data_IF_891980452912
#
_entry.id   IF_891980452912
#
_cell.length_a   1.000
_cell.length_b   1.000
_cell.length_c   1.000
_cell.angle_alpha   90.00
_cell.angle_beta   90.00
_cell.angle_gamma   90.00
#
_symmetry.space_group_name_H-M   'P 1'
#
loop_
_entity.id
_entity.type
_entity.pdbx_description
1 polymer ?
#
# COMPACT_ATOMS: atom_id res chain seq x y z
N UNK A 1 -42.96 -16.82 -47.49
CA UNK A 1 -44.18 -17.03 -47.01
C UNK A 1 -44.13 -15.28 -46.21
N UNK A 2 -43.84 -14.15 -46.52
CA UNK A 2 -43.55 -13.28 -45.90
C UNK A 2 -45.03 -12.86 -45.14
N UNK A 3 -44.52 -13.22 -43.59
CA UNK A 3 -46.07 -12.90 -42.91
C UNK A 3 -46.09 -11.46 -42.85
N UNK A 4 -46.59 -10.62 -43.23
CA UNK A 4 -46.41 -8.53 -43.30
C UNK A 4 -47.24 -8.55 -41.89
N UNK A 5 -46.00 -8.46 -41.04
CA UNK A 5 -46.35 -8.05 -39.52
C UNK A 5 -46.83 -6.91 -39.80
N UNK A 6 -48.15 -6.82 -39.44
CA UNK A 6 -48.86 -5.08 -39.16
C UNK A 6 -48.24 -4.18 -38.37
N UNK A 7 -47.27 -3.16 -38.78
CA UNK A 7 -46.91 -2.92 -37.51
C UNK A 7 -47.72 -1.95 -36.72
N UNK A 8 -47.51 -2.52 -35.44
CA UNK A 8 -48.25 -1.40 -34.29
C UNK A 8 -47.74 -0.34 -34.37
N UNK A 9 -48.97 0.34 -34.75
CA UNK A 9 -49.32 1.84 -34.04
C UNK A 9 -49.67 2.36 -33.00
N UNK A 10 -48.49 3.41 -32.52
CA UNK A 10 -49.02 3.70 -30.77
C UNK A 10 -49.63 4.68 -31.07
N UNK A 11 -50.65 4.84 -30.43
CA UNK A 11 -51.70 5.90 -29.80
C UNK A 11 -50.89 6.82 -29.31
N UNK A 12 -51.71 8.13 -29.16
CA UNK A 12 -51.19 9.27 -27.85
C UNK A 12 -51.88 8.53 -26.41
N UNK A 13 -52.50 8.05 -26.65
CA UNK A 13 -53.60 7.06 -25.37
C UNK A 13 -52.41 6.32 -24.58
N UNK A 14 -51.38 5.45 -25.87
CA UNK A 14 -50.72 4.59 -25.15
C UNK A 14 -49.35 4.85 -24.60
N UNK A 15 -48.80 6.12 -25.08
CA UNK A 15 -48.19 6.78 -24.60
C UNK A 15 -47.89 7.76 -23.54
N UNK A 16 -49.07 8.38 -23.16
CA UNK A 16 -49.53 8.60 -21.90
C UNK A 16 -49.74 8.08 -20.92
N UNK A 17 -50.10 6.37 -21.21
CA UNK A 17 -49.98 5.59 -20.12
C UNK A 17 -48.70 5.11 -20.23
N UNK A 18 -47.89 5.17 -21.05
CA UNK A 18 -46.79 4.61 -21.09
C UNK A 18 -45.72 5.55 -19.50
N UNK A 19 -46.27 6.74 -20.06
CA UNK A 19 -45.16 8.15 -19.33
C UNK A 19 -45.28 7.87 -17.69
N UNK A 20 -46.60 7.41 -17.67
CA UNK A 20 -47.33 7.52 -16.24
C UNK A 20 -47.07 6.27 -15.25
N UNK A 21 -46.78 4.79 -16.21
CA UNK A 21 -47.01 3.52 -15.57
C UNK A 21 -45.83 3.13 -15.47
N UNK A 22 -44.76 2.96 -16.39
CA UNK A 22 -43.40 3.11 -16.90
C UNK A 22 -42.39 2.98 -15.53
N UNK A 23 -42.25 4.10 -14.68
CA UNK A 23 -41.93 4.52 -13.95
C UNK A 23 -42.02 3.44 -12.18
N UNK A 24 -41.31 3.03 -11.60
CA UNK A 24 -41.34 1.85 -10.45
C UNK A 24 -42.32 0.59 -10.51
N UNK A 25 -42.35 0.35 -12.17
CA UNK A 25 -42.78 -1.13 -12.84
C UNK A 25 -41.59 -1.61 -13.40
N UNK A 26 -41.39 -3.38 -13.26
CA UNK A 26 -40.86 -3.98 -13.86
C UNK A 26 -41.02 -4.29 -15.68
N UNK A 27 -40.61 -4.59 -16.39
CA UNK A 27 -40.74 -4.74 -18.02
C UNK A 27 -42.17 -5.79 -17.60
N UNK A 28 -42.09 -6.68 -16.68
CA UNK A 28 -43.62 -7.68 -16.94
C UNK A 28 -44.17 -7.45 -16.77
N UNK A 29 -44.62 -6.33 -15.46
CA UNK A 29 -45.68 -5.34 -15.01
C UNK A 29 -46.45 -4.84 -15.98
N UNK A 30 -45.42 -3.58 -16.50
CA UNK A 30 -45.84 -3.06 -17.50
C UNK A 30 -46.40 -3.74 -18.90
N UNK A 31 -45.96 -5.31 -19.06
CA UNK A 31 -46.47 -5.80 -20.20
C UNK A 31 -47.98 -6.52 -19.73
N UNK A 32 -48.45 -6.78 -19.17
CA UNK A 32 -49.18 -7.21 -18.22
C UNK A 32 -50.27 -6.20 -18.31
N UNK A 33 -50.07 -4.72 -17.64
CA UNK A 33 -51.28 -3.81 -17.26
C UNK A 33 -51.41 -3.43 -19.19
N UNK A 34 -50.35 -3.33 -19.64
CA UNK A 34 -50.77 -2.75 -21.25
C UNK A 34 -51.67 -3.79 -21.71
N UNK A 35 -51.60 -5.07 -21.72
CA UNK A 35 -52.09 -5.98 -22.38
C UNK A 35 -53.93 -5.93 -21.48
N UNK A 36 -53.74 -5.55 -20.48
CA UNK A 36 -55.05 -5.61 -19.36
C UNK A 36 -56.12 -4.27 -20.25
N UNK A 37 -55.39 -3.16 -20.24
CA UNK A 37 -55.84 -1.59 -20.64
C UNK A 37 -56.42 -1.84 -22.29
N UNK A 38 -55.78 -2.36 -22.90
CA UNK A 38 -55.67 -1.96 -24.74
C UNK A 38 -55.83 -3.24 -25.38
N UNK A 39 -56.00 -4.88 -24.94
CA UNK A 39 -55.83 -5.80 -25.58
C UNK A 39 -54.92 -6.37 -26.10
N UNK A 40 -53.58 -5.71 -25.83
CA UNK A 40 -52.30 -5.95 -27.24
C UNK A 40 -51.23 -6.26 -26.70
N UNK A 41 -51.04 -7.45 -25.96
CA UNK A 41 -50.00 -8.20 -25.99
C UNK A 41 -48.36 -7.23 -26.58
N UNK A 42 -47.73 -6.52 -25.72
CA UNK A 42 -46.27 -5.95 -26.12
C UNK A 42 -45.05 -6.82 -25.85
N UNK A 43 -44.64 -7.62 -27.06
CA UNK A 43 -42.96 -7.67 -26.98
C UNK A 43 -42.07 -6.91 -26.04
N UNK A 44 -41.54 -7.67 -25.04
CA UNK A 44 -40.24 -7.11 -24.50
C UNK A 44 -39.02 -6.25 -25.21
N UNK A 45 -39.04 -6.28 -26.83
CA UNK A 45 -38.58 -5.62 -27.34
C UNK A 45 -39.24 -4.47 -28.02
N UNK A 46 -40.38 -4.34 -28.14
CA UNK A 46 -41.44 -3.51 -28.65
C UNK A 46 -41.03 -2.26 -27.50
N UNK A 47 -42.08 -2.95 -25.59
CA UNK A 47 -41.67 -2.21 -24.72
C UNK A 47 -40.35 -0.97 -24.68
N UNK A 48 -39.10 -1.80 -25.23
CA UNK A 48 -38.01 -1.27 -25.12
C UNK A 48 -37.80 -0.23 -26.10
N UNK A 49 -38.30 -0.63 -27.09
CA UNK A 49 -37.85 0.39 -28.37
C UNK A 49 -39.12 1.55 -27.89
N UNK A 50 -40.05 1.86 -27.51
CA UNK A 50 -41.08 2.56 -27.32
C UNK A 50 -40.69 3.44 -26.02
N UNK A 51 -40.21 3.07 -24.82
CA UNK A 51 -39.43 3.37 -23.63
C UNK A 51 -38.27 4.24 -24.06
N UNK A 52 -37.83 3.90 -24.80
CA UNK A 52 -36.08 4.24 -25.97
C UNK A 52 -36.99 5.77 -26.08
N UNK A 53 -37.58 5.72 -27.18
CA UNK A 53 -38.48 6.49 -27.90
C UNK A 53 -39.12 7.93 -27.04
N UNK A 54 -39.42 7.64 -25.82
CA UNK A 54 -40.19 8.12 -25.19
C UNK A 54 -39.54 9.06 -24.03
N UNK A 55 -38.00 8.61 -23.64
CA UNK A 55 -36.69 8.75 -22.89
C UNK A 55 -37.51 8.14 -21.74
N UNK A 56 -38.42 7.18 -21.55
CA UNK A 56 -38.82 6.70 -20.14
C UNK A 56 -37.31 5.94 -19.85
N UNK A 57 -37.53 5.71 -18.57
CA UNK A 57 -36.64 5.04 -17.63
C UNK A 57 -37.31 4.43 -16.42
N UNK A 58 -37.40 2.99 -16.17
CA UNK A 58 -38.04 2.40 -14.66
C UNK A 58 -37.60 2.44 -13.48
N UNK A 59 -36.59 3.04 -13.50
CA UNK A 59 -35.82 3.50 -11.99
C UNK A 59 -35.50 2.15 -11.30
N UNK A 60 -36.22 0.63 -11.50
CA UNK A 60 -36.01 0.12 -10.30
C UNK A 60 -34.58 -0.96 -10.66
N UNK A 61 -34.34 -1.07 -11.96
CA UNK A 61 -32.91 -1.96 -12.14
C UNK A 61 -32.24 -1.30 -12.19
N UNK A 62 -31.22 -0.60 -11.47
CA UNK A 62 -29.78 0.31 -12.29
C UNK A 62 -28.96 -0.66 -12.39
N UNK A 63 -28.54 -1.81 -12.30
CA UNK A 63 -27.69 -3.08 -12.54
C UNK A 63 -26.32 -2.65 -11.72
N UNK A 64 -26.39 -1.79 -10.63
CA UNK A 64 -25.32 -1.46 -9.78
C UNK A 64 -25.45 -2.13 -8.54
N UNK A 65 -24.26 -2.63 -7.87
CA UNK A 65 -24.72 -3.10 -6.70
C UNK A 65 -24.68 -1.83 -5.77
N UNK A 66 -25.59 -1.92 -4.59
CA UNK A 66 -25.81 -0.92 -3.86
C UNK A 66 -25.11 -0.89 -2.79
N UNK A 67 -24.54 0.64 -2.12
CA UNK A 67 -22.94 0.67 -0.96
C UNK A 67 -23.83 -0.27 -0.06
N UNK A 68 -22.54 -1.03 0.46
CA UNK A 68 -22.54 -1.96 1.23
C UNK A 68 -23.86 -3.57 1.39
N UNK A 69 -23.93 -3.66 -0.33
CA UNK A 69 -24.39 -4.52 -0.47
C UNK A 69 -24.00 -6.19 -0.55
N UNK A 70 -23.71 -6.99 0.63
CA UNK A 70 -23.17 -8.13 0.53
C UNK A 70 -23.09 -9.15 -0.57
N UNK A 71 -21.43 -9.57 -1.39
CA UNK A 71 -22.14 -10.57 -2.28
C UNK A 71 -22.89 -11.80 -1.89
N UNK A 72 -23.75 -12.37 -3.19
CA UNK A 72 -24.25 -13.79 -2.17
C UNK A 72 -24.15 -14.82 -2.03
N UNK A 73 -22.35 -14.93 -1.98
CA UNK A 73 -21.58 -16.29 -1.52
C UNK A 73 -21.17 -15.63 -0.53
N UNK A 74 -21.31 -14.76 -0.02
CA UNK A 74 -20.33 -14.19 1.04
C UNK A 74 -20.19 -15.24 2.41
N UNK A 75 -19.34 -15.61 2.55
CA UNK A 75 -19.34 -16.96 3.57
C UNK A 75 -19.71 -18.27 3.35
N UNK A 76 -20.04 -18.33 2.38
CA UNK A 76 -20.56 -19.97 2.27
C UNK A 76 -19.16 -20.49 1.39
N UNK A 77 -18.99 -21.69 2.00
CA UNK A 77 -18.05 -22.83 0.92
C UNK A 77 -18.61 -22.87 -0.43
N UNK A 78 -17.72 -22.96 -1.15
CA UNK A 78 -17.61 -23.33 -2.68
C UNK A 78 -18.47 -24.66 -3.06
N UNK A 79 -18.60 -25.44 -2.34
CA UNK A 79 -19.91 -26.32 -2.61
C UNK A 79 -20.97 -26.03 -2.31
N UNK A 80 -21.13 -24.67 -1.67
CA UNK A 80 -22.67 -24.48 -1.45
C UNK A 80 -23.22 -23.25 -2.47
N UNK A 81 -22.60 -23.19 -3.29
CA UNK A 81 -23.06 -21.80 -4.21
C UNK A 81 -22.82 -22.40 -5.36
N UNK A 82 -21.73 -23.86 -5.84
CA UNK A 82 -21.33 -24.23 -7.26
C UNK A 82 -21.71 -25.45 -7.35
N UNK A 83 -22.20 -25.72 -8.46
CA UNK A 83 -22.00 -26.89 -9.07
C UNK A 83 -20.86 -28.18 -8.93
N UNK A 84 -20.84 -28.94 -8.96
CA UNK A 84 -19.94 -29.94 -9.10
C UNK A 84 -18.53 -29.82 -10.09
N UNK A 85 -19.70 -30.21 -11.45
CA UNK A 85 -19.13 -29.70 -12.49
C UNK A 85 -18.51 -28.27 -12.96
N UNK A 86 -19.23 -26.93 -12.25
CA UNK A 86 -18.16 -25.91 -12.12
C UNK A 86 -17.64 -25.92 -11.78
N UNK A 87 -16.98 -26.81 -10.25
CA UNK A 87 -15.72 -26.87 -9.46
C UNK A 87 -14.99 -27.65 -10.17
N UNK A 88 -14.90 -28.35 -11.04
CA UNK A 88 -13.83 -29.11 -11.99
C UNK A 88 -13.42 -28.22 -12.67
N UNK A 89 -14.17 -28.07 -13.36
CA UNK A 89 -13.84 -26.84 -14.75
C UNK A 89 -13.01 -25.67 -14.27
N UNK A 90 -13.28 -25.01 -13.08
CA UNK A 90 -12.31 -24.33 -12.37
C UNK A 90 -11.08 -24.60 -11.57
N UNK A 91 -10.98 -26.02 -11.75
CA UNK A 91 -9.73 -26.73 -11.18
C UNK A 91 -8.93 -26.13 -11.73
N UNK A 92 -8.69 -26.36 -13.02
CA UNK A 92 -7.60 -25.75 -14.46
C UNK A 92 -7.57 -24.55 -14.02
N UNK A 93 -7.74 -23.51 -13.23
CA UNK A 93 -7.04 -21.90 -13.40
C UNK A 93 -7.59 -21.41 -11.78
N UNK A 94 -7.28 -22.32 -10.97
CA UNK A 94 -6.55 -22.36 -9.64
C UNK A 94 -5.12 -21.90 -9.61
N UNK A 95 -5.06 -21.49 -8.57
CA UNK A 95 -3.63 -21.09 -8.16
C UNK A 95 -3.43 -22.31 -7.38
N UNK A 96 -2.25 -23.24 -7.28
CA UNK A 96 -1.32 -23.94 -6.55
C UNK A 96 -0.97 -23.38 -5.47
N UNK A 97 -1.15 -23.86 -4.25
CA UNK A 97 -0.12 -23.46 -3.54
C UNK A 97 1.46 -23.62 -4.03
N UNK A 98 2.68 -23.13 -4.29
CA UNK A 98 3.83 -22.64 -4.40
C UNK A 98 4.03 -22.63 -6.16
N UNK A 99 3.13 -22.96 -6.67
CA UNK A 99 2.87 -21.77 -8.06
C UNK A 99 3.24 -20.65 -8.62
N UNK A 100 4.62 -20.51 -9.46
CA UNK A 100 5.22 -19.34 -9.35
C UNK A 100 5.15 -18.91 -10.56
N UNK A 101 4.46 -17.97 -10.81
CA UNK A 101 3.92 -17.41 -12.08
C UNK A 101 4.94 -17.17 -13.55
N UNK A 102 4.31 -17.65 -14.45
CA UNK A 102 5.28 -17.18 -15.63
C UNK A 102 6.03 -15.71 -15.65
N UNK A 103 5.55 -15.08 -15.20
CA UNK A 103 6.28 -13.56 -15.18
C UNK A 103 7.35 -12.97 -14.33
N UNK A 104 7.37 -14.67 -13.10
CA UNK A 104 8.31 -14.00 -11.92
C UNK A 104 9.33 -14.71 -12.59
N UNK A 105 9.58 -15.06 -13.47
CA UNK A 105 11.12 -15.84 -14.40
C UNK A 105 11.68 -14.62 -14.44
N UNK A 106 11.18 -13.21 -14.81
CA UNK A 106 11.64 -12.01 -15.58
C UNK A 106 12.36 -11.01 -13.81
N UNK A 107 11.62 -11.64 -12.76
CA UNK A 107 12.26 -11.08 -11.69
C UNK A 107 12.85 -12.11 -11.02
N UNK A 108 13.82 -12.58 -11.40
CA UNK A 108 14.83 -13.72 -10.99
C UNK A 108 15.58 -13.42 -9.82
N UNK A 109 16.49 -13.71 -8.89
CA UNK A 109 17.27 -13.63 -8.04
C UNK A 109 18.35 -13.15 -8.70
N UNK A 110 18.49 -11.69 -8.35
CA UNK A 110 20.22 -11.17 -8.59
C UNK A 110 19.67 -9.62 -9.46
N UNK A 111 18.65 -9.29 -10.16
CA UNK A 111 17.97 -8.25 -10.65
C UNK A 111 18.40 -7.12 -9.51
N UNK A 112 18.57 -6.10 -10.10
CA UNK A 112 18.90 -4.96 -9.72
C UNK A 112 17.57 -4.00 -9.49
N UNK A 113 17.32 -3.08 -8.93
CA UNK A 113 16.72 -1.76 -8.96
C UNK A 113 16.96 -0.90 -8.18
N UNK A 114 16.61 0.55 -8.57
CA UNK A 114 17.13 1.83 -8.08
C UNK A 114 15.77 2.35 -7.43
N UNK A 115 16.06 2.39 -5.62
CA UNK A 115 15.44 2.89 -4.73
C UNK A 115 15.34 4.20 -4.99
N UNK A 116 13.68 4.93 -4.35
CA UNK A 116 13.21 6.16 -4.77
C UNK A 116 14.55 7.13 -4.03
N UNK A 117 15.15 6.76 -3.32
CA UNK A 117 16.47 7.23 -2.41
C UNK A 117 17.53 7.05 -3.56
N UNK A 118 17.68 6.38 -4.42
CA UNK A 118 18.88 6.42 -5.43
C UNK A 118 19.81 5.05 -4.75
N UNK A 119 19.30 4.36 -3.99
CA UNK A 119 20.44 3.37 -3.68
C UNK A 119 19.81 2.29 -4.40
N UNK A 120 21.00 1.29 -4.95
CA UNK A 120 20.63 -0.09 -6.14
C UNK A 120 20.65 -1.23 -4.89
N UNK A 121 19.08 -1.83 -5.22
CA UNK A 121 19.06 -2.95 -4.52
C UNK A 121 18.87 -4.07 -5.41
N UNK A 122 19.36 -4.93 -4.74
CA UNK A 122 19.53 -6.40 -5.18
C UNK A 122 18.37 -7.27 -4.56
N UNK A 123 17.65 -8.29 -5.53
CA UNK A 123 16.76 -9.04 -5.21
C UNK A 123 17.61 -10.27 -4.91
N UNK A 124 17.41 -10.89 -3.36
CA UNK A 124 18.20 -12.07 -2.86
C UNK A 124 17.14 -13.23 -3.01
N UNK A 125 15.85 -13.09 -2.42
CA UNK A 125 15.21 -14.08 -2.30
C UNK A 125 13.54 -13.61 -3.25
N UNK A 126 13.25 -15.07 -3.73
CA UNK A 126 11.94 -15.27 -4.61
C UNK A 126 10.85 -14.68 -3.42
N UNK A 127 10.75 -15.51 -2.61
CA UNK A 127 9.50 -14.65 -2.05
C UNK A 127 9.50 -14.49 -0.45
N UNK A 128 8.97 -13.69 0.35
CA UNK A 128 9.29 -13.17 1.99
C UNK A 128 8.92 -14.11 2.84
N UNK A 129 10.18 -15.14 3.32
CA UNK A 129 9.51 -16.03 4.45
C UNK A 129 8.49 -15.40 5.99
N UNK A 130 8.19 -14.13 5.76
CA UNK A 130 7.57 -13.94 6.74
C UNK A 130 6.10 -13.02 6.14
N UNK A 131 5.24 -13.44 6.70
CA UNK A 131 3.72 -12.97 6.09
C UNK A 131 3.98 -11.34 6.16
N UNK A 132 3.65 -10.64 5.17
CA UNK A 132 3.93 -8.90 5.20
C UNK A 132 4.88 -8.41 4.94
N UNK A 133 5.98 -9.07 4.68
CA UNK A 133 7.57 -7.96 5.28
C UNK A 133 8.25 -8.34 3.52
N UNK A 134 8.25 -7.37 2.67
CA UNK A 134 9.37 -7.06 1.46
C UNK A 134 11.07 -7.53 1.95
N UNK A 135 10.89 -8.45 2.45
CA UNK A 135 12.61 -9.28 2.62
C UNK A 135 13.25 -9.72 1.43
N UNK A 136 12.74 -9.45 0.13
CA UNK A 136 13.23 -9.93 -1.30
C UNK A 136 14.28 -9.23 -1.67
N UNK A 137 14.47 -8.03 -1.23
CA UNK A 137 15.70 -7.21 -1.71
C UNK A 137 16.38 -6.93 -0.44
N UNK A 138 17.74 -6.47 -0.78
CA UNK A 138 19.25 -6.12 0.08
C UNK A 138 19.76 -5.06 -0.53
N UNK A 139 20.48 -4.27 -0.11
CA UNK A 139 21.10 -3.05 -0.70
C UNK A 139 22.82 -3.86 -1.32
N UNK A 140 22.89 -3.28 -2.55
CA UNK A 140 24.11 -3.99 -2.74
C UNK A 140 25.29 -3.09 -1.97
N UNK A 141 25.82 -2.29 -2.09
CA UNK A 141 26.32 -1.92 -1.41
C UNK A 141 26.97 -3.00 0.15
N UNK A 142 26.20 -3.00 1.19
CA UNK A 142 25.54 -3.86 2.24
C UNK A 142 26.28 -5.53 1.65
N UNK A 143 25.89 -6.05 0.57
CA UNK A 143 26.17 -7.51 -0.11
C UNK A 143 27.61 -7.62 -0.18
N UNK A 144 28.30 -6.42 -0.88
CA UNK A 144 29.96 -6.16 -1.43
C UNK A 144 30.67 -5.83 0.48
N UNK A 145 30.17 -4.87 0.64
CA UNK A 145 30.61 -5.03 2.07
C UNK A 145 31.12 -6.21 2.50
N UNK A 146 29.93 -6.89 3.20
CA UNK A 146 29.57 -8.31 3.74
C UNK A 146 30.76 -9.03 3.31
N UNK A 147 31.10 -9.22 1.65
CA UNK A 147 31.61 -10.10 0.65
C UNK A 147 32.88 -9.79 0.94
N UNK A 148 33.13 -8.68 0.92
CA UNK A 148 34.98 -8.04 1.41
C UNK A 148 35.41 -8.79 2.73
N UNK A 149 34.41 -8.41 3.81
CA UNK A 149 35.23 -8.46 5.06
C UNK A 149 34.80 -10.03 6.07
N UNK A 150 33.87 -10.93 4.96
CA UNK A 150 33.89 -11.89 5.34
C UNK A 150 32.65 -11.88 6.91
N UNK A 151 31.93 -10.77 7.08
CA UNK A 151 31.04 -11.10 8.33
C UNK A 151 29.70 -10.03 8.01
N UNK A 152 28.91 -10.03 8.96
CA UNK A 152 28.01 -9.66 8.92
C UNK A 152 27.96 -8.32 9.33
N UNK A 153 27.13 -7.24 9.21
CA UNK A 153 26.91 -5.60 9.44
C UNK A 153 26.98 -5.77 11.51
N UNK A 154 28.06 -5.01 11.78
CA UNK A 154 27.80 -5.10 13.16
C UNK A 154 26.75 -4.57 13.92
N UNK A 155 26.20 -4.94 14.70
CA UNK A 155 24.90 -4.23 15.23
C UNK A 155 24.95 -2.91 15.45
N UNK A 156 23.59 -1.97 15.19
CA UNK A 156 23.36 -0.40 15.17
C UNK A 156 25.02 0.46 14.19
N UNK A 157 25.42 -0.83 12.97
CA UNK A 157 25.78 0.30 12.15
C UNK A 157 25.27 0.22 10.90
N UNK A 158 25.74 1.59 9.91
CA UNK A 158 25.15 1.50 8.92
C UNK A 158 26.41 1.56 7.47
N UNK A 159 26.73 0.77 6.34
CA UNK A 159 27.81 1.05 5.43
C UNK A 159 27.24 2.23 4.43
N UNK A 160 28.33 3.59 4.58
CA UNK A 160 28.12 4.73 3.64
C UNK A 160 29.45 4.53 2.80
N UNK A 161 28.89 5.46 1.54
CA UNK A 161 29.58 5.65 0.52
C UNK A 161 30.01 7.01 1.22
N UNK A 162 31.83 7.04 1.08
CA UNK A 162 32.94 7.47 1.54
C UNK A 162 32.65 8.93 0.43
N UNK A 163 32.34 8.65 -0.69
CA UNK A 163 32.49 9.87 -1.71
C UNK A 163 30.88 10.42 -2.01
N UNK A 164 29.98 9.64 -1.06
CA UNK A 164 28.79 10.05 -1.51
C UNK A 164 28.07 9.52 -2.80
N UNK A 165 29.00 8.88 -3.56
CA UNK A 165 28.27 8.59 -4.94
C UNK A 165 27.71 6.97 -4.81
N UNK A 166 26.38 7.20 -4.92
CA UNK A 166 25.57 6.16 -4.55
C UNK A 166 25.92 4.87 -5.56
N UNK A 167 26.58 5.01 -6.44
CA UNK A 167 26.78 4.08 -7.64
C UNK A 167 28.43 3.31 -7.62
N UNK A 168 29.15 4.38 -6.71
CA UNK A 168 30.25 3.60 -6.54
C UNK A 168 30.55 2.31 -5.45
N UNK A 169 30.72 1.42 -6.35
CA UNK A 169 30.68 0.24 -5.02
C UNK A 169 32.30 -0.18 -4.63
N UNK A 170 33.21 0.63 -5.06
CA UNK A 170 34.76 0.18 -4.55
C UNK A 170 34.36 -0.57 -2.84
N UNK A 171 35.09 -1.30 -2.29
CA UNK A 171 35.22 -1.58 -1.11
C UNK A 171 35.60 -0.76 -0.23
N UNK A 172 36.59 0.12 -1.14
CA UNK A 172 37.69 0.92 0.17
C UNK A 172 36.30 1.98 -0.28
N UNK A 173 35.60 2.79 -0.70
CA UNK A 173 34.90 3.77 -0.34
C UNK A 173 33.62 3.33 0.55
N UNK A 174 33.56 1.58 0.64
CA UNK A 174 32.54 1.33 1.89
C UNK A 174 33.14 1.44 2.78
N UNK A 175 32.17 2.43 3.86
CA UNK A 175 32.83 2.46 5.20
C UNK A 175 31.56 1.85 6.37
N UNK A 176 31.78 1.13 7.06
CA UNK A 176 31.13 0.79 8.51
C UNK A 176 31.06 1.60 9.01
N UNK A 177 30.04 2.70 9.72
CA UNK A 177 30.43 3.83 10.58
C UNK A 177 28.79 3.79 11.66
N UNK A 178 29.17 3.17 12.85
CA UNK A 178 28.26 3.15 13.59
C UNK A 178 26.83 5.00 13.53
N UNK A 179 25.45 4.05 13.78
CA UNK A 179 24.61 4.47 13.28
C UNK A 179 24.58 6.35 14.43
N UNK A 180 25.35 6.14 15.36
CA UNK A 180 25.63 7.12 16.79
C UNK A 180 26.31 8.27 16.10
N UNK A 181 27.30 7.74 15.22
CA UNK A 181 28.30 8.88 14.33
C UNK A 181 27.51 9.27 13.66
N UNK A 182 27.18 8.73 12.56
CA UNK A 182 26.59 9.25 11.41
C UNK A 182 25.65 10.18 11.90
N UNK A 183 24.52 9.74 13.02
CA UNK A 183 23.69 11.29 13.53
C UNK A 183 23.68 12.04 14.14
N UNK A 184 25.60 12.26 14.53
CA UNK A 184 26.11 13.54 14.64
C UNK A 184 26.61 13.87 13.67
N UNK A 185 27.07 13.83 12.44
CA UNK A 185 27.41 14.11 11.10
C UNK A 185 26.32 14.67 10.72
N UNK A 186 25.55 14.31 10.42
CA UNK A 186 24.57 14.47 9.76
C UNK A 186 23.52 15.85 10.49
N UNK A 187 23.56 15.79 11.65
CA UNK A 187 23.15 17.04 12.65
C UNK A 187 23.61 18.29 12.62
N UNK A 188 25.00 18.07 12.57
CA UNK A 188 25.66 19.26 12.43
C UNK A 188 26.61 19.22 10.63
N UNK A 189 25.98 18.49 10.07
CA UNK A 189 25.85 18.83 9.14
C UNK A 189 28.08 18.66 8.51
N UNK A 190 28.33 17.93 9.08
CA UNK A 190 29.90 18.10 8.76
C UNK A 190 30.18 17.65 7.17
N UNK A 191 30.88 18.14 6.89
CA UNK A 191 30.92 17.74 5.37
C UNK A 191 32.18 16.44 5.08
N UNK A 192 31.92 15.61 4.65
CA UNK A 192 32.76 14.70 3.61
C UNK A 192 32.81 14.31 2.59
N UNK A 193 33.93 13.96 1.31
CA UNK A 193 33.92 13.94 -0.05
C UNK A 193 34.27 12.35 -0.07
N UNK A 194 35.41 12.25 0.85
CA UNK A 194 36.11 10.69 0.60
C UNK A 194 36.53 10.50 1.59
N UNK A 195 37.02 9.19 1.64
CA UNK A 195 37.35 8.53 2.97
C UNK A 195 38.11 8.89 3.92
N UNK A 196 39.18 10.18 3.53
CA UNK A 196 40.07 10.01 4.81
C UNK A 196 39.08 11.56 5.72
N UNK A 197 38.30 12.34 4.87
CA UNK A 197 37.49 13.10 5.06
C UNK A 197 36.45 12.28 5.90
N UNK A 198 36.18 11.63 5.76
CA UNK A 198 34.88 10.80 6.46
C UNK A 198 35.46 10.48 7.51
N UNK A 199 36.67 9.87 7.50
CA UNK A 199 37.16 9.59 8.91
C UNK A 199 38.02 10.81 9.58
N UNK A 200 38.27 11.24 9.40
CA UNK A 200 38.10 13.07 10.11
C UNK A 200 36.40 13.50 10.14
N UNK A 201 35.46 13.72 9.86
CA UNK A 201 34.43 13.61 10.08
C UNK A 201 33.68 12.86 11.31
N UNK A 202 34.20 11.08 10.92
CA UNK A 202 34.10 10.57 12.28
C UNK A 202 34.22 10.58 13.36
N UNK A 203 35.78 11.43 13.50
CA UNK A 203 36.73 11.50 14.51
C UNK A 203 36.01 13.11 15.21
N UNK A 204 35.31 13.65 14.90
CA UNK A 204 34.77 15.67 15.29
C UNK A 204 33.64 14.95 15.78
N UNK A 205 33.09 13.35 15.33
CA UNK A 205 31.71 13.84 15.74
C UNK A 205 31.83 12.90 17.27
N UNK A 206 32.94 12.07 17.14
CA UNK A 206 33.11 11.17 18.66
C UNK A 206 33.63 12.71 19.54
N UNK A 207 34.39 13.73 19.45
CA UNK A 207 34.79 14.84 20.11
C UNK A 207 33.72 15.31 20.51
N UNK A 208 32.36 15.60 20.09
CA UNK A 208 31.60 16.43 20.25
C UNK A 208 30.27 15.29 21.12
N UNK A 209 30.71 14.28 20.87
CA UNK A 209 29.91 13.13 21.57
C UNK A 209 30.35 12.82 23.02
N UNK A 210 31.52 13.04 23.28
CA UNK A 210 32.67 12.92 24.78
C UNK A 210 32.64 14.66 25.58
N UNK A 211 32.65 15.32 24.56
CA UNK A 211 31.79 17.03 25.04
C UNK A 211 30.32 16.71 25.53
N UNK A 212 29.99 16.97 24.67
CA UNK A 212 27.87 15.99 24.91
C UNK A 212 28.14 15.40 26.57
N UNK A 213 28.85 13.93 26.64
CA UNK A 213 29.04 13.55 27.95
C UNK A 213 29.37 14.02 29.48
N UNK A 214 30.77 15.15 28.68
CA UNK A 214 30.93 15.54 30.19
C UNK A 214 30.24 17.28 30.16
N UNK A 215 29.82 17.38 29.51
CA UNK A 215 28.66 18.51 30.14
C UNK A 215 27.71 17.60 30.64
N UNK A 216 26.89 17.03 30.58
CA UNK A 216 25.99 16.14 31.74
C UNK A 216 26.50 15.06 32.86
N UNK A 217 28.04 15.26 32.73
CA UNK A 217 28.49 14.99 33.85
C UNK A 217 28.66 16.05 35.17
N UNK A 218 28.77 17.17 34.83
CA UNK A 218 28.46 18.46 35.64
C UNK A 218 27.18 18.24 36.44
N UNK A 219 27.26 18.00 37.30
CA UNK A 219 26.25 18.21 38.53
C UNK A 219 25.28 19.66 38.61
N UNK A 220 24.08 19.75 38.34
CA UNK A 220 23.37 21.04 38.26
C UNK A 220 22.44 20.85 39.32
N UNK A 221 22.04 22.41 40.11
CA UNK A 221 21.38 22.50 41.31
C UNK A 221 19.38 22.59 40.33
N UNK A 222 18.82 21.68 41.34
CA UNK A 222 17.42 21.80 40.55
C UNK A 222 16.67 23.31 40.77
N UNK A 223 15.93 23.42 40.04
CA UNK A 223 15.25 25.17 40.26
C UNK A 223 13.81 25.17 41.10
N UNK A 224 13.82 23.86 41.82
CA UNK A 224 12.23 23.69 42.07
C UNK A 224 12.64 23.21 43.35
N UNK A 225 13.73 22.40 43.84
CA UNK A 225 14.10 21.83 45.39
C UNK A 225 14.81 21.93 45.42
N UNK A 226 16.21 22.57 45.11
CA UNK A 226 17.51 23.07 45.44
C UNK A 226 18.32 21.57 45.05
N UNK A 227 17.99 20.42 44.96
CA UNK A 227 19.10 19.39 44.96
C UNK A 227 19.74 19.62 43.61
N UNK A 228 21.15 19.04 44.21
CA UNK A 228 21.95 18.91 43.20
C UNK A 228 21.80 17.31 42.63
N UNK A 229 21.63 17.31 41.21
CA UNK A 229 21.16 16.41 40.20
C UNK A 229 22.02 16.52 39.04
N UNK A 230 22.43 15.12 38.28
CA UNK A 230 23.16 15.07 37.08
C UNK A 230 21.81 15.27 36.27
N UNK A 231 22.27 15.98 35.13
CA UNK A 231 21.35 16.02 33.58
C UNK A 231 21.29 15.00 33.17
N UNK A 232 20.16 14.48 32.51
CA UNK A 232 20.17 13.40 32.01
C UNK A 232 20.25 13.82 29.94
N UNK A 233 20.03 15.27 29.99
CA UNK A 233 19.43 16.09 28.32
C UNK A 233 20.39 17.36 29.17
N UNK A 234 20.54 18.02 27.78
CA UNK A 234 21.44 19.43 27.82
C UNK A 234 20.83 20.43 28.58
N UNK A 235 19.07 20.06 28.64
CA UNK A 235 18.54 21.63 28.54
C UNK A 235 17.65 21.02 30.24
N UNK A 236 18.57 20.30 30.96
CA UNK A 236 17.36 19.64 32.09
C UNK A 236 18.17 21.27 32.97
N UNK A 237 17.02 21.44 33.71
CA UNK A 237 16.71 22.49 34.87
C UNK A 237 16.31 22.19 36.27
N UNK A 238 15.80 20.84 36.03
CA UNK A 238 14.78 20.14 37.28
C UNK A 238 15.48 18.77 37.67
N UNK A 239 15.45 18.30 38.53
CA UNK A 239 16.20 17.26 38.62
C UNK A 239 14.28 15.91 38.36
N UNK A 240 14.77 14.76 38.26
CA UNK A 240 13.81 13.60 37.46
C UNK A 240 12.93 13.56 38.79
N UNK A 241 13.00 13.62 39.62
CA UNK A 241 11.29 13.89 40.41
C UNK A 241 10.34 14.73 40.53
N UNK A 242 10.98 15.52 40.20
CA UNK A 242 10.55 17.00 40.22
C UNK A 242 9.65 16.89 38.80
N UNK A 243 10.13 16.54 37.64
CA UNK A 243 9.91 16.60 36.25
C UNK A 243 8.78 15.69 36.70
N UNK A 244 8.77 14.39 37.11
CA UNK A 244 7.43 13.20 37.19
C UNK A 244 6.41 13.65 38.03
N UNK A 245 6.39 14.26 39.00
CA UNK A 245 5.74 15.17 40.16
C UNK A 245 4.71 16.60 38.90
N UNK A 246 5.63 17.10 37.78
CA UNK A 246 4.98 17.79 37.05
C UNK A 246 4.04 17.09 35.78
N UNK A 247 4.00 15.78 35.42
CA UNK A 247 3.24 15.39 34.68
C UNK A 247 2.37 14.28 35.06
N UNK A 248 2.28 14.31 36.15
CA UNK A 248 0.85 13.45 37.12
C UNK A 248 -0.05 14.83 37.40
N UNK A 249 0.31 15.88 37.22
CA UNK A 249 -0.36 17.21 37.57
C UNK A 249 -1.17 17.49 36.12
#
# INVERSE_FOLDING_TARGET
MSISVRRMVYTPEMDVFLKDFVPGHSEQQIIDEFEAQFDIKLRRSQLKARMYSLGLKQGINTGRFRKGQPAYNKGMKQSDFMSAEGIERTKATRFKKGQIPHNAKGFGIGRERVDKDGYIQVKVKLHSNIDGRWNNYRYKHVLIWEKEHGCHIPPKTAIIFADGNKRNFDPNNLVAVPRRILMIINRHHIPYFDRASLEAAMKIAEIKMKADELELSIPRTCKECGAQFKPEFKNQVRCRSCINERKSK
#
